data_IF_566306652553
#
_entry.id   IF_566306652553
#
_cell.length_a   1.000
_cell.length_b   1.000
_cell.length_c   1.000
_cell.angle_alpha   90.00
_cell.angle_beta   90.00
_cell.angle_gamma   90.00
#
_symmetry.space_group_name_H-M   'P 1'
#
loop_
_entity.id
_entity.type
_entity.pdbx_description
1 polymer ?
#
# COMPACT_ATOMS: atom_id res chain seq x y z
N UNK A 1 6.46 -22.13 5.69
CA UNK A 1 7.14 -20.81 4.08
C UNK A 1 7.42 -19.85 5.21
N UNK A 2 8.32 -19.16 5.16
CA UNK A 2 8.44 -17.49 5.30
C UNK A 2 7.45 -16.68 4.88
N UNK A 3 7.74 -15.20 5.75
CA UNK A 3 6.76 -14.04 4.73
C UNK A 3 7.40 -13.20 4.13
N UNK A 4 9.38 -13.90 3.54
CA UNK A 4 9.44 -13.09 2.14
C UNK A 4 9.24 -14.43 0.92
N UNK A 5 9.02 -15.71 1.58
CA UNK A 5 8.55 -16.32 0.59
C UNK A 5 7.38 -16.17 0.28
N UNK A 6 6.54 -16.19 0.99
CA UNK A 6 5.05 -15.81 1.04
C UNK A 6 4.53 -14.63 -0.27
N UNK A 7 5.19 -13.36 0.10
CA UNK A 7 5.42 -12.31 -0.54
C UNK A 7 6.09 -12.42 -1.74
N UNK A 8 6.60 -12.87 -2.04
CA UNK A 8 7.36 -13.65 -3.93
C UNK A 8 6.85 -14.50 -4.35
N UNK A 9 5.81 -15.45 -4.06
CA UNK A 9 4.86 -16.28 -4.50
C UNK A 9 3.13 -15.17 -5.04
N UNK A 10 3.33 -14.29 -3.85
CA UNK A 10 1.67 -13.41 -4.34
C UNK A 10 1.78 -12.28 -5.20
N UNK A 11 3.82 -11.76 -5.15
CA UNK A 11 3.85 -10.97 -5.97
C UNK A 11 4.10 -11.82 -7.35
N UNK A 12 4.58 -12.81 -7.56
CA UNK A 12 4.34 -13.51 -9.17
C UNK A 12 2.57 -13.89 -9.56
N UNK A 13 1.84 -13.96 -8.20
CA UNK A 13 0.22 -14.23 -8.95
C UNK A 13 -0.09 -12.90 -9.40
N UNK A 14 0.35 -11.75 -9.15
CA UNK A 14 0.11 -10.64 -9.28
C UNK A 14 0.61 -9.85 -10.75
N UNK A 15 1.38 -10.80 -11.83
CA UNK A 15 1.51 -9.91 -12.51
C UNK A 15 1.48 -10.39 -13.44
N UNK A 16 0.14 -11.36 -13.30
CA UNK A 16 -0.45 -11.64 -14.70
C UNK A 16 -2.12 -11.38 -14.31
N UNK A 17 -2.49 -10.68 -13.49
CA UNK A 17 -3.47 -9.65 -12.61
C UNK A 17 -3.89 -8.59 -14.00
N UNK A 18 -5.06 -8.55 -13.86
CA UNK A 18 -5.75 -7.43 -14.28
C UNK A 18 -6.07 -6.03 -12.98
N UNK A 19 -5.13 -4.39 -13.76
CA UNK A 19 -5.20 -3.27 -12.99
C UNK A 19 -4.20 -2.91 -12.15
N UNK A 20 -2.96 -3.69 -12.15
CA UNK A 20 -1.92 -3.34 -11.82
C UNK A 20 -1.83 -3.60 -10.43
N UNK A 21 -2.31 -5.06 -9.26
CA UNK A 21 -2.71 -5.62 -8.41
C UNK A 21 -1.56 -5.48 -7.40
N UNK A 22 -0.53 -5.80 -8.56
CA UNK A 22 0.76 -6.13 -7.97
C UNK A 22 0.91 -4.76 -7.13
N UNK A 23 0.85 -3.84 -7.61
CA UNK A 23 1.07 -2.32 -6.81
C UNK A 23 0.52 -2.34 -5.52
N UNK A 24 -0.21 -2.73 -5.19
CA UNK A 24 -1.03 -3.10 -3.95
C UNK A 24 -0.40 -3.87 -2.92
N UNK A 25 0.10 -4.87 -3.09
CA UNK A 25 1.00 -6.03 -2.78
C UNK A 25 2.17 -5.48 -2.32
N UNK A 26 2.50 -4.63 -3.44
CA UNK A 26 4.05 -3.96 -2.17
C UNK A 26 4.12 -3.10 -1.76
N UNK A 27 2.89 -1.93 -1.80
CA UNK A 27 2.61 -1.21 -0.82
C UNK A 27 2.10 -1.65 0.93
N UNK A 28 1.21 -2.91 0.36
CA UNK A 28 0.71 -3.81 1.76
C UNK A 28 2.23 -4.10 2.46
N UNK A 29 2.69 -4.69 2.13
CA UNK A 29 4.43 -5.57 2.33
C UNK A 29 5.02 -4.80 2.55
N UNK A 30 5.29 -3.15 2.40
CA UNK A 30 5.95 -2.55 2.64
C UNK A 30 5.59 -2.42 4.25
N UNK A 31 4.62 -1.46 3.98
CA UNK A 31 3.69 -1.27 5.37
C UNK A 31 3.87 -1.83 6.75
N UNK A 32 3.35 -3.14 6.09
CA UNK A 32 2.90 -4.35 7.24
C UNK A 32 4.17 -4.61 8.04
N UNK A 33 5.68 -4.93 7.33
CA UNK A 33 6.92 -5.01 7.36
C UNK A 33 7.99 -4.03 7.87
N UNK A 34 7.33 -2.56 8.20
CA UNK A 34 8.07 -1.75 8.01
C UNK A 34 8.19 -1.52 9.60
N UNK A 35 9.99 -0.91 9.93
CA UNK A 35 10.67 -0.80 11.30
C UNK A 35 11.37 0.41 11.15
N UNK A 36 11.50 0.71 12.51
CA UNK A 36 12.62 2.01 12.67
C UNK A 36 13.92 2.08 11.41
N UNK A 37 14.21 1.22 10.68
CA UNK A 37 15.17 1.01 10.27
C UNK A 37 14.70 1.42 8.83
N UNK A 38 13.45 1.33 8.35
CA UNK A 38 12.82 1.30 7.14
C UNK A 38 13.43 2.63 6.34
N UNK A 39 13.50 2.67 5.06
CA UNK A 39 13.50 4.22 4.73
C UNK A 39 12.50 4.72 4.91
N UNK A 40 12.16 5.81 5.29
CA UNK A 40 11.09 6.82 5.40
C UNK A 40 10.23 7.38 4.24
N UNK A 41 10.53 7.30 2.78
CA UNK A 41 10.40 7.12 1.73
C UNK A 41 9.63 5.75 1.19
N UNK A 42 9.47 4.72 1.25
CA UNK A 42 9.29 3.03 1.49
C UNK A 42 8.17 3.58 2.29
N UNK A 43 7.81 3.59 3.28
CA UNK A 43 7.01 3.45 4.39
C UNK A 43 6.16 4.82 4.04
N UNK A 44 5.97 6.32 3.60
CA UNK A 44 5.25 7.09 2.86
C UNK A 44 4.71 6.68 1.78
N UNK A 45 5.31 5.95 0.85
CA UNK A 45 4.36 5.63 -0.20
C UNK A 45 3.80 4.27 -0.02
N UNK A 46 3.97 3.60 0.74
CA UNK A 46 3.19 2.13 0.59
C UNK A 46 1.74 3.10 1.82
N UNK A 47 2.07 3.88 2.23
CA UNK A 47 0.42 4.22 2.82
C UNK A 47 -0.01 5.09 2.28
N UNK A 48 0.65 6.27 1.22
CA UNK A 48 0.10 6.97 0.34
C UNK A 48 -1.02 5.52 -0.75
N UNK A 49 0.22 4.95 -0.68
CA UNK A 49 -0.82 3.72 -1.82
C UNK A 49 -2.03 2.81 -1.46
N UNK A 50 -1.65 2.63 -0.43
CA UNK A 50 -3.35 2.34 0.42
C UNK A 50 -4.02 3.26 1.05
N UNK A 51 -3.89 4.50 0.96
CA UNK A 51 -5.00 5.27 1.25
C UNK A 51 -5.48 5.70 -0.14
N UNK A 52 -5.11 5.82 -1.36
CA UNK A 52 -5.46 5.89 -2.73
C UNK A 52 -6.32 4.63 -2.77
N UNK A 53 -5.59 3.32 -3.19
CA UNK A 53 -6.38 2.41 -3.32
C UNK A 53 -8.01 2.14 -2.40
N UNK A 54 -7.46 2.46 -1.38
CA UNK A 54 -9.15 2.25 -0.10
C UNK A 54 -9.67 3.31 -0.17
N UNK A 55 -9.44 4.46 -0.19
CA UNK A 55 -10.44 5.73 0.25
C UNK A 55 -10.84 5.82 -1.07
N UNK A 56 -9.44 6.16 -2.45
CA UNK A 56 -9.99 6.77 -3.44
C UNK A 56 -10.47 5.94 -4.98
N UNK A 57 -10.39 4.70 -4.33
CA UNK A 57 -10.57 3.79 -5.43
C UNK A 57 -9.63 3.35 -6.85
N UNK A 58 -8.38 3.64 -6.27
CA UNK A 58 -7.24 3.99 -7.90
C UNK A 58 -6.67 2.38 -7.60
N UNK A 59 -6.61 1.92 -8.56
CA UNK A 59 -6.17 0.97 -9.51
C UNK A 59 -4.80 1.08 -9.12
N UNK A 60 -4.13 0.23 -9.33
CA UNK A 60 -2.30 0.17 -8.91
C UNK A 60 -1.89 0.95 -9.95
N UNK A 61 -1.78 0.86 -11.41
CA UNK A 61 -1.35 1.92 -12.34
C UNK A 61 -1.51 3.68 -11.77
N UNK A 62 -2.82 3.92 -11.24
CA UNK A 62 -2.83 5.14 -10.98
C UNK A 62 -2.25 5.50 -9.54
N UNK A 63 -2.10 4.54 -8.60
CA UNK A 63 -1.29 4.41 -7.58
C UNK A 63 0.32 5.11 -7.68
N UNK A 64 1.08 3.96 -8.85
CA UNK A 64 1.47 4.09 -9.26
C UNK A 64 2.24 5.36 -10.07
N UNK A 65 1.55 6.11 -10.82
CA UNK A 65 1.75 7.40 -11.25
C UNK A 65 1.68 8.41 -10.48
N UNK A 66 0.80 8.48 -9.50
CA UNK A 66 0.60 9.32 -7.94
C UNK A 66 2.12 9.09 -7.52
N UNK A 67 2.90 7.65 -6.74
CA UNK A 67 3.90 7.82 -6.70
C UNK A 67 5.39 8.58 -6.97
N UNK A 68 5.12 8.45 -8.61
CA UNK A 68 5.82 8.85 -9.46
C UNK A 68 5.77 10.27 -9.44
N UNK A 69 5.06 11.59 -9.46
CA UNK A 69 4.62 12.61 -9.46
C UNK A 69 5.11 13.25 -8.13
N UNK A 70 4.40 12.39 -6.96
CA UNK A 70 5.24 13.13 -5.56
C UNK A 70 7.15 12.13 -5.41
N UNK A 71 7.35 11.46 -5.90
CA UNK A 71 9.39 11.46 -6.10
C UNK A 71 9.70 12.22 -6.75
N UNK A 72 8.99 13.26 -7.68
CA UNK A 72 9.92 14.34 -8.19
C UNK A 72 9.71 15.33 -7.91
N UNK A 73 8.92 15.78 -6.71
CA UNK A 73 9.02 17.18 -6.27
C UNK A 73 9.18 17.00 -4.70
N UNK A 74 9.05 15.97 -4.15
CA UNK A 74 9.39 15.79 -2.34
C UNK A 74 10.08 15.12 -1.90
N UNK A 75 11.33 16.26 -1.13
CA UNK A 75 12.24 15.77 -0.59
C UNK A 75 12.31 15.28 1.11
N UNK A 76 11.63 15.84 1.56
CA UNK A 76 11.38 15.55 3.50
C UNK A 76 10.00 14.52 2.87
N UNK A 77 10.40 13.82 4.08
CA UNK A 77 9.42 12.89 4.27
C UNK A 77 8.80 13.18 5.58
N UNK A 78 7.32 12.91 5.72
CA UNK A 78 6.32 13.05 6.90
C UNK A 78 6.94 12.05 7.98
N UNK A 79 6.96 12.28 9.49
CA UNK A 79 7.34 11.35 9.83
C UNK A 79 6.31 10.11 9.91
N UNK A 80 6.45 8.71 9.98
CA UNK A 80 5.46 7.91 10.29
C UNK A 80 5.19 7.13 11.55
N UNK A 81 4.24 7.13 12.32
CA UNK A 81 3.74 6.41 13.57
C UNK A 81 3.44 4.77 13.09
N UNK A 82 4.50 4.03 13.52
CA UNK A 82 4.09 2.68 13.07
C UNK A 82 3.62 1.92 14.21
N UNK A 83 2.59 1.39 14.23
CA UNK A 83 1.64 0.94 15.48
C UNK A 83 2.66 -0.03 15.88
N UNK A 84 1.89 -0.89 16.99
CA UNK A 84 2.73 -2.43 17.19
C UNK A 84 1.11 -3.55 16.33
N UNK A 85 -0.28 -3.16 16.38
CA UNK A 85 -0.93 -4.01 15.83
C UNK A 85 -1.02 -3.71 14.14
N UNK A 86 -0.85 -4.68 13.45
CA UNK A 86 -0.68 -4.16 12.09
C UNK A 86 -1.79 -4.68 11.18
N UNK A 87 -2.50 -5.08 11.84
CA UNK A 87 -3.76 -5.87 11.72
C UNK A 87 -3.95 -7.40 11.33
N UNK A 88 -5.06 -8.38 11.57
CA UNK A 88 -5.22 -9.63 11.75
C UNK A 88 -4.78 -10.72 10.53
N UNK A 89 -4.47 -9.73 8.82
CA UNK A 89 -4.88 -10.64 7.80
C UNK A 89 -3.09 -9.90 7.43
N UNK A 90 -2.29 -11.23 6.79
CA UNK A 90 -0.88 -10.92 6.51
C UNK A 90 -0.41 -11.75 5.25
N UNK A 91 0.48 -11.31 4.56
CA UNK A 91 0.73 -12.03 2.73
C UNK A 91 0.53 -13.71 3.25
N UNK A 92 0.51 -14.37 4.23
CA UNK A 92 0.34 -15.49 4.53
C UNK A 92 -0.88 -15.93 4.33
N UNK A 93 -1.89 -15.21 4.32
CA UNK A 93 -3.20 -15.64 4.51
C UNK A 93 -3.47 -14.91 3.12
N UNK A 94 -3.06 -14.43 2.59
CA UNK A 94 -3.66 -13.97 1.22
C UNK A 94 -2.48 -15.31 -0.24
N UNK A 95 -1.77 -15.76 0.71
CA UNK A 95 -1.40 -16.48 -0.24
C UNK A 95 -2.35 -18.02 -0.09
N UNK A 96 -2.52 -18.20 1.08
CA UNK A 96 -3.61 -19.37 1.32
C UNK A 96 -5.18 -19.67 0.75
N UNK A 97 -5.59 -18.25 -0.16
CA UNK A 97 -6.78 -17.88 -0.33
C UNK A 97 -6.97 -18.66 -1.47
N UNK A 98 -7.71 -18.98 -2.28
CA UNK A 98 -7.63 -19.47 -3.43
C UNK A 98 -7.22 -18.63 -4.29
N UNK A 99 -6.26 -18.97 -5.55
CA UNK A 99 -5.86 -18.38 -6.73
C UNK A 99 -7.25 -17.84 -7.64
N UNK A 100 -7.56 -16.14 -8.08
CA UNK A 100 -8.45 -15.60 -8.69
C UNK A 100 -9.37 -14.72 -7.76
N UNK A 101 -10.79 -14.98 -7.88
CA UNK A 101 -11.59 -13.56 -7.17
C UNK A 101 -11.17 -13.72 -5.87
N UNK A 102 -10.93 -14.83 -5.15
CA UNK A 102 -10.79 -15.05 -4.07
C UNK A 102 -9.24 -14.43 -3.51
N UNK A 103 -8.39 -15.02 -4.01
CA UNK A 103 -7.38 -14.26 -3.66
C UNK A 103 -6.76 -12.75 -4.18
N UNK A 104 -8.21 -12.32 -5.05
CA UNK A 104 -7.85 -10.91 -5.25
C UNK A 104 -8.96 -9.92 -4.00
N UNK A 105 -9.15 -10.64 -3.23
CA UNK A 105 -10.48 -10.14 -2.15
C UNK A 105 -9.44 -9.60 -1.68
N UNK A 106 -8.69 -11.13 -1.34
CA UNK A 106 -7.75 -11.23 0.61
C UNK A 106 -7.04 -10.38 -0.01
N UNK A 107 -5.96 -9.58 -0.89
CA UNK A 107 -5.25 -8.75 -1.39
C UNK A 107 -6.16 -7.24 -1.04
N UNK A 108 -7.17 -7.31 -1.46
CA UNK A 108 -7.87 -6.13 -0.42
C UNK A 108 -8.21 -6.10 0.78
N UNK A 109 -9.10 -6.81 1.28
CA UNK A 109 -9.16 -7.20 2.30
C UNK A 109 -7.88 -7.09 3.27
N UNK A 110 -6.37 -7.68 3.15
CA UNK A 110 -5.08 -6.93 4.05
C UNK A 110 -5.02 -5.63 3.37
N UNK A 111 -5.05 -4.96 2.38
CA UNK A 111 -4.92 -3.52 2.05
C UNK A 111 -5.55 -2.79 3.16
N UNK A 112 -6.73 -2.97 3.49
CA UNK A 112 -7.98 -2.52 4.29
C UNK A 112 -7.56 -2.84 5.56
N UNK A 113 -7.08 -4.05 6.05
CA UNK A 113 -6.86 -3.79 7.37
C UNK A 113 -5.58 -3.41 7.82
N UNK A 114 -4.39 -3.14 7.10
CA UNK A 114 -3.37 -2.72 7.35
C UNK A 114 -4.16 -0.81 7.52
N UNK A 115 -4.45 -0.19 6.53
CA UNK A 115 -5.26 1.13 6.49
C UNK A 115 -5.88 1.59 7.84
N UNK A 116 -6.56 0.50 8.09
CA UNK A 116 -6.94 0.65 9.30
C UNK A 116 -5.87 0.92 10.57
N UNK A 117 -5.07 0.28 10.47
CA UNK A 117 -4.14 -0.52 11.41
C UNK A 117 -3.22 1.15 11.44
N UNK A 118 -2.70 1.36 10.57
CA UNK A 118 -1.84 2.64 10.24
C UNK A 118 -3.06 4.16 10.53
N UNK A 119 -4.07 4.11 11.07
CA UNK A 119 -4.95 5.03 10.84
C UNK A 119 -4.77 6.30 11.31
N UNK A 120 -3.69 6.41 12.17
CA UNK A 120 -3.10 7.26 13.01
C UNK A 120 -2.12 8.27 11.77
N UNK A 121 -1.65 7.69 11.06
CA UNK A 121 -0.60 8.41 9.70
C UNK A 121 -1.55 9.37 8.90
N UNK A 122 -3.58 8.79 9.29
CA UNK A 122 -4.15 9.51 7.57
C UNK A 122 -4.16 10.43 7.75
N UNK A 123 -4.30 11.64 8.40
CA UNK A 123 -3.91 13.02 8.24
C UNK A 123 -2.85 13.69 7.72
N UNK A 124 -2.11 13.53 7.84
CA UNK A 124 -0.37 13.11 7.40
C UNK A 124 -0.20 12.86 5.77
N UNK A 125 -0.59 11.99 5.47
CA UNK A 125 -1.13 11.24 4.50
C UNK A 125 -1.97 12.22 3.52
N UNK A 126 -3.03 12.86 3.84
CA UNK A 126 -3.91 13.40 3.48
C UNK A 126 -3.12 14.61 2.86
N UNK A 127 -2.58 15.44 4.35
CA UNK A 127 -2.04 16.76 3.67
C UNK A 127 -1.10 16.84 2.78
N UNK A 128 -0.34 15.60 2.53
CA UNK A 128 0.57 15.64 1.83
C UNK A 128 0.67 15.62 0.62
N UNK A 129 -0.44 14.90 0.32
CA UNK A 129 -0.64 14.40 -0.87
C UNK A 129 -1.70 15.98 -1.46
N UNK A 130 -2.64 16.56 -0.60
CA UNK A 130 -3.03 17.75 -0.89
C UNK A 130 -2.18 19.48 -1.14
N UNK A 131 -0.78 19.17 -0.16
CA UNK A 131 -0.18 19.95 -0.82
C UNK A 131 0.95 20.27 -2.18
N UNK A 132 0.78 18.76 -2.71
CA UNK A 132 1.44 18.76 -4.12
C UNK A 132 0.35 18.14 -5.17
N UNK A 133 -0.75 18.73 -4.44
CA UNK A 133 -1.97 18.79 -5.87
C UNK A 133 -2.30 17.14 -6.05
N UNK A 134 -1.88 16.07 -5.88
CA UNK A 134 -2.13 15.27 -5.93
C UNK A 134 -3.59 14.27 -6.44
N UNK A 135 -4.01 14.62 -4.84
CA UNK A 135 -5.72 14.52 -4.83
C UNK A 135 -6.20 14.77 -6.08
N UNK A 136 -6.05 16.31 -6.42
CA UNK A 136 -6.95 17.48 -6.97
C UNK A 136 -6.97 16.84 -8.33
N UNK A 137 -5.58 16.75 -8.88
CA UNK A 137 -5.56 15.66 -10.59
C UNK A 137 -6.75 14.50 -10.35
N UNK A 138 -6.85 13.85 -9.34
CA UNK A 138 -7.45 12.39 -9.42
C UNK A 138 -9.25 12.77 -9.14
N UNK A 139 -9.79 13.73 -8.32
CA UNK A 139 -11.03 14.04 -8.08
C UNK A 139 -11.58 14.80 -9.52
N UNK A 140 -10.49 15.29 -9.86
CA UNK A 140 -11.06 15.96 -11.97
C UNK A 140 -11.96 14.79 -12.91
#
# INVERSE_FOLDING_TARGET
>A
MDVRAAYDEVYVYTMSRPGFILQHVVDAFAVQNATEDSKPISVVFGLVGLYLHIEKQFSGRQVQKAHIELGRRKRVWPKVYLPEDRGAITVADVLAASAGPERDRAIDDWCRSLWTAFGRNRDNIIALLREYQIIWVCLL
#
